data_IF_703768684474
#
_entry.id   IF_703768684474
#
_cell.length_a   1.000
_cell.length_b   1.000
_cell.length_c   1.000
_cell.angle_alpha   90.00
_cell.angle_beta   90.00
_cell.angle_gamma   90.00
#
_symmetry.space_group_name_H-M   'P 1'
#
loop_
_entity.id
_entity.type
_entity.pdbx_description
1 polymer ?
#
# COMPACT_ATOMS: atom_id res chain seq x y z
N UNK A 1 -18.55 56.98 22.97
CA UNK A 1 -18.20 57.35 24.13
C UNK A 1 -18.23 56.57 25.21
N UNK A 2 -17.18 55.04 25.46
CA UNK A 2 -16.47 55.33 24.86
C UNK A 2 -15.92 53.98 24.50
N UNK A 3 -15.10 53.35 23.92
CA UNK A 3 -13.92 52.36 23.37
C UNK A 3 -14.26 51.32 24.21
N UNK A 4 -14.15 49.77 23.22
CA UNK A 4 -13.39 48.35 23.97
C UNK A 4 -14.04 47.44 22.72
N UNK A 5 -13.40 47.13 21.43
CA UNK A 5 -12.68 46.22 20.81
C UNK A 5 -12.51 44.66 21.19
N UNK A 6 -12.91 44.05 20.28
CA UNK A 6 -12.35 42.48 19.63
C UNK A 6 -12.04 41.50 20.65
N UNK A 7 -12.52 40.23 20.49
CA UNK A 7 -11.73 38.73 19.96
C UNK A 7 -11.26 38.22 21.22
N UNK A 8 -11.31 37.29 21.69
CA UNK A 8 -10.81 35.76 21.18
C UNK A 8 -11.20 34.56 21.75
N UNK A 9 -11.62 33.32 21.84
CA UNK A 9 -11.30 32.05 21.93
C UNK A 9 -10.97 31.89 23.63
N UNK A 10 -11.39 30.74 23.95
CA UNK A 10 -11.00 28.85 23.79
C UNK A 10 -11.36 27.69 24.53
N UNK A 11 -11.68 26.92 24.10
CA UNK A 11 -11.77 26.05 24.95
C UNK A 11 -12.90 25.13 26.20
N UNK A 12 -13.40 24.27 25.81
CA UNK A 12 -14.04 23.52 27.05
C UNK A 12 -13.04 22.42 27.26
N UNK A 13 -13.39 22.00 29.06
CA UNK A 13 -12.06 21.73 29.64
C UNK A 13 -11.72 19.89 29.75
N UNK A 14 -9.99 20.12 29.40
CA UNK A 14 -9.35 19.01 30.15
C UNK A 14 -9.48 18.72 31.58
N UNK A 15 -9.81 17.53 32.01
CA UNK A 15 -9.51 16.86 33.04
C UNK A 15 -8.11 17.00 33.98
N UNK A 16 -7.88 17.88 34.63
CA UNK A 16 -6.74 17.96 35.26
C UNK A 16 -7.07 17.44 36.51
N UNK A 17 -6.55 16.26 37.00
CA UNK A 17 -5.96 16.29 38.45
C UNK A 17 -4.49 16.26 38.96
N UNK A 18 -4.42 17.02 40.04
CA UNK A 18 -3.22 17.31 40.63
C UNK A 18 -2.73 16.06 41.64
N UNK A 19 -1.80 15.93 41.41
CA UNK A 19 -0.89 15.23 42.56
C UNK A 19 0.46 15.84 42.88
N UNK A 20 0.00 16.13 44.07
CA UNK A 20 1.61 17.02 44.92
C UNK A 20 2.81 15.52 45.34
N UNK A 21 3.91 15.80 44.95
CA UNK A 21 5.15 15.41 45.56
C UNK A 21 6.10 16.08 45.55
N UNK A 22 6.61 16.66 46.40
CA UNK A 22 7.99 17.00 46.81
C UNK A 22 8.40 18.96 45.44
N UNK A 23 7.80 19.72 45.85
CA UNK A 23 8.33 20.97 46.07
C UNK A 23 8.67 21.51 44.02
N UNK A 24 8.95 20.52 43.34
CA UNK A 24 8.76 20.42 41.72
C UNK A 24 7.16 20.13 41.42
N UNK A 25 6.91 21.17 40.93
CA UNK A 25 5.87 21.19 39.52
C UNK A 25 6.15 20.58 38.49
N UNK A 26 5.61 19.07 38.21
CA UNK A 26 5.97 18.29 37.24
C UNK A 26 4.27 17.75 36.36
N UNK A 27 4.58 18.83 35.66
CA UNK A 27 3.44 18.54 34.55
C UNK A 27 3.17 17.20 33.94
N UNK A 28 2.87 16.22 34.56
CA UNK A 28 2.60 15.04 33.69
C UNK A 28 1.78 15.16 32.49
N UNK A 29 1.85 15.81 31.12
CA UNK A 29 1.68 15.37 30.53
C UNK A 29 0.64 13.87 30.21
N UNK A 30 -0.01 13.34 30.72
CA UNK A 30 -0.85 11.84 30.23
C UNK A 30 -1.21 12.05 28.64
N UNK A 31 -0.04 11.53 28.03
CA UNK A 31 -0.14 11.31 26.22
C UNK A 31 -1.27 10.21 26.55
N UNK A 32 -2.60 10.14 25.89
CA UNK A 32 -3.53 9.13 26.07
C UNK A 32 -3.11 8.25 24.87
N UNK A 33 -2.15 8.64 24.10
CA UNK A 33 -1.87 7.30 22.82
C UNK A 33 -1.35 6.27 23.62
N UNK A 34 -2.11 5.49 23.77
CA UNK A 34 -1.05 4.18 24.35
C UNK A 34 -0.82 3.25 23.55
N UNK A 35 0.70 3.72 23.97
CA UNK A 35 1.98 3.50 23.42
C UNK A 35 2.30 2.12 23.58
N UNK A 36 2.28 1.56 22.23
CA UNK A 36 1.97 0.05 22.02
C UNK A 36 3.52 -0.18 21.85
N UNK A 37 4.28 -1.10 22.07
CA UNK A 37 5.51 -1.60 21.99
C UNK A 37 4.99 -2.75 20.52
N UNK A 38 6.51 -2.99 20.58
CA UNK A 38 6.33 -4.19 18.89
C UNK A 38 6.95 -5.59 20.07
N UNK A 39 7.53 -5.39 21.38
CA UNK A 39 7.44 -6.64 22.33
C UNK A 39 5.94 -6.98 22.49
N UNK A 40 5.24 -6.61 22.75
CA UNK A 40 4.08 -7.31 23.01
C UNK A 40 3.63 -7.74 21.83
N UNK A 41 3.81 -8.30 20.69
CA UNK A 41 3.62 -8.68 19.24
C UNK A 41 4.38 -10.00 19.34
N UNK A 42 3.61 -10.97 18.96
CA UNK A 42 4.35 -12.83 18.66
C UNK A 42 5.52 -12.21 17.42
N UNK A 43 6.67 -13.21 16.87
CA UNK A 43 7.67 -12.73 15.62
C UNK A 43 6.90 -13.01 14.07
N UNK A 44 5.85 -13.83 14.32
CA UNK A 44 4.71 -13.67 12.98
C UNK A 44 4.09 -12.38 12.92
N UNK A 45 3.98 -11.94 14.09
CA UNK A 45 3.14 -10.37 14.25
C UNK A 45 3.59 -9.23 13.84
N UNK A 46 5.15 -9.53 14.09
CA UNK A 46 6.03 -8.49 13.71
C UNK A 46 6.14 -8.48 12.08
N UNK A 47 6.58 -9.71 11.87
CA UNK A 47 6.75 -9.68 10.37
C UNK A 47 5.73 -8.99 9.36
N UNK A 48 4.80 -10.00 9.79
CA UNK A 48 3.31 -8.78 9.11
C UNK A 48 3.26 -7.89 9.19
N UNK A 49 2.86 -7.35 10.23
CA UNK A 49 2.92 -5.55 10.44
C UNK A 49 4.70 -4.82 9.95
N UNK A 50 5.50 -5.16 9.85
CA UNK A 50 6.55 -4.85 8.97
C UNK A 50 6.45 -5.21 7.67
N UNK A 51 5.73 -5.79 6.93
CA UNK A 51 5.66 -6.23 5.65
C UNK A 51 4.79 -5.03 5.46
N UNK A 52 3.21 -4.28 6.27
CA UNK A 52 1.98 -3.84 5.96
C UNK A 52 2.92 -2.35 6.01
N UNK A 53 3.37 -2.38 6.89
CA UNK A 53 4.77 -0.79 7.20
C UNK A 53 5.51 -0.40 6.05
N UNK A 54 5.54 -1.51 5.07
CA UNK A 54 6.80 -0.72 3.71
C UNK A 54 6.22 0.35 3.77
N UNK A 55 7.51 1.33 3.72
CA UNK A 55 7.68 2.90 3.94
C UNK A 55 6.98 3.72 4.80
N UNK A 56 6.91 3.17 5.92
CA UNK A 56 6.75 4.22 6.88
C UNK A 56 4.89 4.80 7.09
N UNK A 57 4.34 3.64 7.05
CA UNK A 57 2.74 3.86 7.17
C UNK A 57 2.24 5.17 5.71
N UNK A 58 2.99 5.71 5.34
CA UNK A 58 2.88 6.37 4.30
C UNK A 58 1.93 5.66 2.87
N UNK A 59 2.45 4.55 3.12
CA UNK A 59 1.86 3.51 1.72
C UNK A 59 0.38 2.78 2.27
N UNK A 60 -0.66 2.71 0.80
CA UNK A 60 -1.47 1.91 1.45
C UNK A 60 -1.47 0.44 1.18
N UNK A 61 -0.71 -0.15 1.62
CA UNK A 61 -0.23 -1.72 1.06
C UNK A 61 -0.99 -2.34 1.39
N UNK A 62 -1.31 -3.28 0.16
CA UNK A 62 -2.33 -4.58 0.42
C UNK A 62 -2.33 -5.56 -0.33
N UNK A 63 -2.37 -6.63 0.64
CA UNK A 63 -1.79 -7.77 0.13
C UNK A 63 -2.51 -9.34 0.61
N UNK A 64 -2.47 -9.98 -0.51
CA UNK A 64 -3.56 -10.71 -0.16
C UNK A 64 -2.96 -12.41 0.76
N UNK A 65 -4.11 -12.99 1.31
CA UNK A 65 -3.30 -13.82 1.96
C UNK A 65 -2.17 -14.97 1.92
N UNK A 66 -2.41 -15.28 0.81
CA UNK A 66 -1.26 -16.27 -0.11
C UNK A 66 0.07 -15.20 -0.79
N UNK A 67 -0.29 -13.92 -0.88
CA UNK A 67 0.82 -13.40 -0.95
C UNK A 67 1.62 -13.09 -0.07
N UNK A 68 0.93 -13.05 1.53
CA UNK A 68 1.73 -12.81 2.62
C UNK A 68 2.49 -14.06 3.31
N UNK A 69 1.96 -15.20 2.81
CA UNK A 69 2.22 -16.52 3.04
C UNK A 69 3.37 -16.43 1.99
N UNK A 70 3.71 -16.03 1.09
CA UNK A 70 4.79 -16.14 0.18
C UNK A 70 5.56 -14.88 0.93
N UNK A 71 5.72 -14.14 1.07
CA UNK A 71 6.45 -12.89 0.90
C UNK A 71 7.33 -13.18 2.55
N UNK A 72 6.18 -13.47 3.47
CA UNK A 72 6.80 -13.63 4.54
C UNK A 72 7.53 -15.19 5.18
N UNK A 73 7.35 -15.71 4.05
CA UNK A 73 7.54 -17.25 4.17
C UNK A 73 7.23 -18.00 5.64
N UNK A 74 5.60 -17.51 6.15
CA UNK A 74 4.79 -17.79 7.10
C UNK A 74 4.19 -19.21 6.64
N UNK A 75 4.14 -20.51 7.18
CA UNK A 75 3.04 -21.29 7.45
C UNK A 75 1.71 -20.90 7.47
N UNK A 76 0.98 -21.14 6.12
CA UNK A 76 -0.43 -20.50 6.47
C UNK A 76 -1.76 -20.97 7.81
N UNK A 77 -1.31 -21.81 8.64
CA UNK A 77 -1.73 -21.76 9.54
C UNK A 77 -1.44 -20.70 10.89
N UNK A 78 -0.58 -20.41 11.02
CA UNK A 78 0.53 -19.34 12.20
C UNK A 78 -0.03 -18.14 10.99
N UNK A 79 0.11 -17.82 9.92
CA UNK A 79 -0.18 -16.49 9.27
C UNK A 79 -1.79 -16.10 9.38
N UNK A 80 -2.58 -17.65 9.74
CA UNK A 80 -3.95 -17.23 9.91
C UNK A 80 -4.18 -16.77 11.15
N UNK A 81 -3.46 -17.31 11.93
CA UNK A 81 -3.46 -17.02 13.82
C UNK A 81 -2.65 -15.57 13.80
N UNK A 82 -1.74 -15.27 13.30
CA UNK A 82 -1.14 -13.94 13.25
C UNK A 82 -2.10 -12.78 13.00
N UNK A 83 -2.91 -13.05 11.81
CA UNK A 83 -4.43 -11.74 11.08
C UNK A 83 -5.11 -11.93 11.87
N UNK A 84 -5.73 -12.79 12.52
CA UNK A 84 -6.70 -13.09 13.42
C UNK A 84 -6.44 -12.05 14.82
N UNK A 85 -5.60 -11.98 15.28
CA UNK A 85 -5.06 -11.52 16.51
C UNK A 85 -4.70 -9.79 15.89
N UNK A 86 -3.97 -9.98 15.29
CA UNK A 86 -3.41 -8.38 14.25
C UNK A 86 -5.27 -8.05 13.85
N UNK A 87 -6.04 -8.37 13.56
CA UNK A 87 -7.55 -7.91 13.39
C UNK A 87 -8.11 -7.69 14.64
N UNK A 88 -8.30 -8.17 15.37
CA UNK A 88 -8.60 -8.44 17.27
C UNK A 88 -8.12 -6.82 17.49
N UNK A 89 -6.84 -6.74 17.45
CA UNK A 89 -6.15 -5.48 17.82
C UNK A 89 -6.68 -4.35 16.98
N UNK A 90 -7.29 -4.85 15.98
CA UNK A 90 -7.57 -3.21 15.29
C UNK A 90 -6.35 -2.77 14.39
N UNK A 91 -5.30 -3.30 14.64
CA UNK A 91 -4.17 -2.75 13.60
C UNK A 91 -4.33 -3.60 12.09
N UNK A 92 -4.85 -4.58 11.87
CA UNK A 92 -5.22 -5.01 10.05
C UNK A 92 -6.07 -4.78 10.05
N UNK A 93 -6.48 -4.72 8.81
CA UNK A 93 -8.12 -4.75 8.46
C UNK A 93 -8.11 -5.86 6.72
N UNK A 94 -8.72 -6.86 6.95
CA UNK A 94 -9.07 -7.76 5.76
C UNK A 94 -9.96 -6.55 4.57
N UNK A 95 -9.57 -6.50 3.47
CA UNK A 95 -10.52 -6.05 2.17
C UNK A 95 -10.56 -7.14 1.23
N UNK A 96 -11.60 -6.69 0.36
CA UNK A 96 -11.75 -7.84 -0.89
C UNK A 96 -10.12 -8.23 -1.70
N UNK A 97 -9.62 -7.43 -1.51
CA UNK A 97 -8.04 -7.74 -1.75
C UNK A 97 -6.87 -8.14 -1.24
N UNK A 98 -7.52 -8.24 0.02
CA UNK A 98 -6.41 -8.38 0.86
C UNK A 98 -6.33 -8.05 1.99
N UNK A 99 -5.35 -8.10 2.96
CA UNK A 99 -5.25 -7.31 4.27
C UNK A 99 -4.21 -5.98 4.03
N UNK A 100 -4.45 -5.12 4.99
CA UNK A 100 -3.78 -3.75 5.28
C UNK A 100 -3.83 -3.28 6.69
N UNK A 101 -3.01 -2.49 6.74
CA UNK A 101 -2.93 -1.69 7.91
C UNK A 101 -4.45 -0.61 8.09
N UNK A 102 -4.94 -0.86 9.50
CA UNK A 102 -5.97 0.62 9.96
C UNK A 102 -6.00 1.54 9.98
N UNK A 103 -4.53 1.94 10.63
CA UNK A 103 -3.73 2.88 11.12
C UNK A 103 -2.26 3.14 10.78
N UNK A 104 -2.09 3.99 10.77
CA UNK A 104 -0.18 4.41 10.66
C UNK A 104 0.20 3.87 11.99
N UNK A 105 1.34 3.07 11.43
CA UNK A 105 2.06 2.19 13.39
C UNK A 105 3.20 3.30 13.80
N UNK A 106 3.06 4.19 12.91
CA UNK A 106 4.05 5.45 13.54
C UNK A 106 3.59 6.82 14.18
N UNK A 107 1.96 6.42 14.07
CA UNK A 107 1.65 7.21 15.89
C UNK A 107 1.47 6.20 16.95
N UNK A 108 1.38 4.87 17.02
CA UNK A 108 1.13 4.15 17.98
C UNK A 108 2.48 3.91 18.56
N UNK A 109 3.21 3.14 17.56
CA UNK A 109 4.47 2.77 18.29
C UNK A 109 5.80 3.71 19.19
N UNK A 110 6.19 3.05 20.12
CA UNK A 110 6.77 3.92 20.68
C UNK A 110 8.00 4.10 19.74
N UNK A 111 8.83 4.73 19.69
CA UNK A 111 10.22 5.15 19.12
C UNK A 111 11.45 4.13 19.03
N UNK A 112 11.96 3.37 20.14
CA UNK A 112 12.34 2.03 19.64
C UNK A 112 11.73 1.05 18.68
N UNK A 113 10.53 0.55 19.04
CA UNK A 113 9.22 -0.30 18.10
C UNK A 113 9.45 0.41 16.53
N UNK A 114 9.30 1.41 16.39
CA UNK A 114 9.38 1.90 14.94
C UNK A 114 10.44 1.65 14.45
N UNK A 115 12.32 2.01 15.07
CA UNK A 115 13.05 1.56 14.53
C UNK A 115 13.44 0.19 14.32
N UNK A 116 13.28 -0.47 15.74
CA UNK A 116 12.82 -2.03 15.05
C UNK A 116 12.11 -2.50 13.76
N UNK A 117 10.99 -2.37 13.47
CA UNK A 117 9.94 -2.16 12.36
C UNK A 117 10.66 -1.78 11.26
N UNK A 118 11.45 -0.73 11.15
CA UNK A 118 11.64 -0.37 10.23
C UNK A 118 12.82 -1.53 9.23
N UNK A 119 13.90 -1.92 10.65
CA UNK A 119 14.96 -3.11 9.99
C UNK A 119 14.02 -4.12 10.01
N UNK A 120 12.87 -4.52 10.40
CA UNK A 120 12.36 -5.94 9.86
C UNK A 120 12.08 -5.53 8.46
N UNK A 121 11.54 -4.27 8.23
CA UNK A 121 10.95 -3.99 6.85
C UNK A 121 12.07 -4.31 6.03
N UNK A 122 12.99 -3.79 5.69
CA UNK A 122 13.82 -3.26 5.10
C UNK A 122 14.69 -5.00 5.02
N UNK A 123 14.93 -5.79 6.08
CA UNK A 123 15.17 -7.17 5.89
C UNK A 123 13.94 -8.46 4.57
N UNK A 124 13.00 -8.07 5.22
CA UNK A 124 11.82 -8.17 4.42
C UNK A 124 11.65 -8.33 3.29
N UNK A 125 11.89 -6.65 2.64
CA UNK A 125 11.61 -6.45 1.87
C UNK A 125 12.99 -6.90 0.82
N UNK A 126 12.46 -7.18 -0.46
CA UNK A 126 13.86 -7.86 -1.17
C UNK A 126 14.24 -6.73 -1.61
N UNK A 127 14.74 -5.53 -1.07
CA UNK A 127 15.42 -4.10 -1.79
C UNK A 127 16.70 -4.58 -2.04
N UNK A 128 17.04 -5.87 -2.10
CA UNK A 128 18.60 -5.71 -3.06
C UNK A 128 18.05 -6.87 -4.38
N UNK A 129 17.02 -7.38 -4.83
CA UNK A 129 16.70 -7.76 -5.52
C UNK A 129 16.59 -6.73 -6.96
N UNK A 130 17.54 -7.64 -7.77
CA UNK A 130 18.12 -6.59 -8.92
C UNK A 130 16.79 -6.90 -9.69
N UNK A 131 15.88 -5.78 -9.97
CA UNK A 131 14.67 -6.04 -11.01
C UNK A 131 14.93 -5.19 -11.85
N UNK A 132 14.94 -6.07 -13.28
CA UNK A 132 15.02 -4.98 -14.77
C UNK A 132 14.10 -4.77 -15.94
N UNK A 133 14.12 -3.82 -16.15
CA UNK A 133 12.89 -3.63 -16.86
C UNK A 133 12.63 -4.06 -18.10
N UNK A 134 11.87 -4.69 -17.76
CA UNK A 134 11.41 -5.19 -19.77
C UNK A 134 10.45 -4.53 -20.31
N UNK A 135 9.73 -3.86 -19.87
CA UNK A 135 8.57 -2.76 -20.51
C UNK A 135 8.23 -1.84 -20.14
N UNK A 136 8.53 -0.35 -21.01
CA UNK A 136 7.96 1.22 -20.99
C UNK A 136 6.80 1.47 -21.65
N UNK A 137 5.75 1.83 -21.27
CA UNK A 137 4.80 2.81 -22.06
C UNK A 137 4.09 3.90 -21.53
N UNK A 138 4.15 4.50 -22.32
CA UNK A 138 3.13 6.12 -21.69
C UNK A 138 1.82 5.62 -21.31
N UNK A 139 1.35 6.00 -20.17
CA UNK A 139 -0.58 6.19 -20.58
C UNK A 139 -1.31 7.35 -20.98
N UNK A 140 -1.71 7.34 -22.00
CA UNK A 140 -2.63 8.93 -22.54
C UNK A 140 -3.49 9.48 -21.82
N UNK A 141 -3.42 11.09 -21.36
CA UNK A 141 -4.05 11.53 -20.38
C UNK A 141 -5.30 11.34 -20.71
N UNK A 142 -6.83 10.85 -21.42
CA UNK A 142 -7.22 10.36 -21.63
C UNK A 142 -7.82 9.41 -20.48
N UNK A 143 -6.88 9.03 -20.51
CA UNK A 143 -7.48 7.56 -18.81
C UNK A 143 -6.33 8.11 -17.65
N UNK A 144 -7.12 7.67 -16.79
CA UNK A 144 -6.72 7.45 -15.41
C UNK A 144 -5.86 6.35 -14.99
N UNK A 145 -5.07 6.72 -14.12
CA UNK A 145 -4.04 5.51 -13.52
C UNK A 145 -4.52 4.45 -12.76
N UNK A 146 -5.57 5.20 -11.77
CA UNK A 146 -6.70 4.26 -10.91
C UNK A 146 -7.17 3.29 -11.51
N UNK A 147 -8.24 3.65 -12.77
CA UNK A 147 -9.10 2.84 -14.00
C UNK A 147 -7.94 1.57 -14.44
N UNK A 148 -6.49 1.77 -14.72
CA UNK A 148 -5.28 0.99 -14.86
C UNK A 148 -5.39 0.38 -13.71
N UNK A 149 -4.89 0.59 -12.81
CA UNK A 149 -5.25 -0.52 -11.23
C UNK A 149 -5.97 -0.90 -11.25
N UNK A 150 -7.49 -0.57 -11.22
CA UNK A 150 -8.79 -1.52 -10.90
C UNK A 150 -8.94 -2.10 -12.21
N UNK A 151 -8.33 -2.06 -13.63
CA UNK A 151 -8.05 -3.20 -14.03
C UNK A 151 -7.77 -4.30 -14.05
N UNK A 152 -6.90 -4.15 -13.47
CA UNK A 152 -5.45 -5.39 -12.86
C UNK A 152 -5.49 -5.54 -11.53
N UNK A 153 -6.00 -5.00 -10.69
CA UNK A 153 -6.24 -5.73 -9.33
C UNK A 153 -6.67 -6.94 -9.31
N UNK A 154 -6.43 -8.23 -8.50
CA UNK A 154 -6.71 -9.45 -8.67
C UNK A 154 -6.28 -10.74 -9.58
N UNK A 155 -6.06 -9.62 -10.78
CA UNK A 155 -5.78 -10.43 -11.83
C UNK A 155 -4.27 -11.75 -11.82
N UNK A 156 -4.54 -12.84 -12.50
CA UNK A 156 -3.46 -13.75 -12.69
C UNK A 156 -3.30 -13.63 -14.06
N UNK A 157 -1.40 -13.68 -14.34
CA UNK A 157 -0.77 -13.67 -15.68
C UNK A 157 -0.27 -15.30 -16.42
N UNK A 158 -0.98 -15.91 -16.49
CA UNK A 158 0.15 -17.04 -17.08
C UNK A 158 -0.02 -18.11 -15.65
N UNK A 159 1.27 -18.00 -15.23
CA UNK A 159 1.98 -18.42 -14.07
C UNK A 159 2.30 -17.17 -13.06
N UNK A 160 2.14 -16.17 -13.54
CA UNK A 160 1.91 -15.54 -11.96
C UNK A 160 0.48 -15.38 -11.50
N UNK A 161 0.87 -15.38 -9.86
CA UNK A 161 -0.67 -15.29 -9.54
C UNK A 161 -0.19 -13.55 -8.93
N UNK A 162 -1.34 -13.30 -7.93
CA UNK A 162 -1.82 -11.65 -7.75
C UNK A 162 -1.11 -11.96 -6.25
N UNK A 163 -0.26 -10.92 -6.15
CA UNK A 163 0.44 -11.10 -4.36
C UNK A 163 -0.18 -9.55 -3.85
N UNK A 164 -0.04 -8.41 -4.31
CA UNK A 164 -0.41 -7.64 -3.63
C UNK A 164 -0.33 -6.30 -4.46
N UNK A 165 -0.66 -5.09 -3.64
CA UNK A 165 -0.38 -3.64 -4.38
C UNK A 165 0.33 -2.75 -3.30
N UNK A 166 1.15 -2.04 -3.02
CA UNK A 166 1.89 -1.03 -2.94
C UNK A 166 1.15 0.60 -3.55
N UNK A 167 0.45 1.07 -2.70
CA UNK A 167 0.82 2.55 -3.19
C UNK A 167 1.23 3.46 -2.09
N UNK A 168 1.94 4.53 -2.87
CA UNK A 168 2.65 5.31 -2.36
C UNK A 168 2.67 7.02 -2.84
N UNK A 169 3.61 7.62 -2.73
CA UNK A 169 3.53 9.17 -2.91
C UNK A 169 4.14 9.10 -4.28
N UNK A 170 4.66 8.07 -4.87
CA UNK A 170 5.25 8.10 -6.53
C UNK A 170 4.00 7.64 -6.77
N UNK A 171 3.35 6.40 -6.79
CA UNK A 171 2.21 6.10 -7.18
C UNK A 171 2.02 4.59 -6.99
N UNK A 172 1.09 3.80 -8.11
CA UNK A 172 1.21 2.06 -7.76
C UNK A 172 2.26 1.61 -8.14
N UNK A 173 2.53 0.05 -7.26
CA UNK A 173 3.25 -1.17 -7.61
C UNK A 173 2.31 -2.37 -7.66
N UNK A 174 2.02 -2.66 -8.29
CA UNK A 174 1.39 -3.80 -8.95
C UNK A 174 2.21 -4.95 -8.34
N UNK A 175 1.93 -6.31 -7.87
CA UNK A 175 3.00 -7.27 -7.05
C UNK A 175 2.58 -8.60 -7.83
N UNK A 176 3.22 -9.52 -8.57
CA UNK A 176 3.09 -10.58 -8.93
C UNK A 176 4.36 -11.54 -8.71
N UNK A 177 3.97 -12.89 -8.48
CA UNK A 177 5.52 -13.94 -8.20
C UNK A 177 4.59 -15.01 -8.98
N UNK A 178 5.99 -15.71 -10.23
CA UNK A 178 5.53 -16.77 -10.69
C UNK A 178 5.99 -17.98 -9.33
N UNK A 179 5.41 -18.59 -9.95
CA UNK A 179 5.70 -20.64 -9.29
C UNK A 179 6.94 -21.16 -9.33
N UNK A 180 7.80 -20.36 -10.13
CA UNK A 180 9.39 -20.74 -10.33
C UNK A 180 10.55 -19.42 -9.44
N UNK A 181 9.40 -18.70 -8.76
CA UNK A 181 9.69 -18.00 -7.29
C UNK A 181 10.43 -16.37 -8.08
N UNK A 182 10.27 -16.01 -9.26
CA UNK A 182 10.78 -15.26 -9.12
C UNK A 182 9.23 -14.03 -9.26
N UNK A 183 9.75 -12.51 -9.26
CA UNK A 183 8.55 -11.59 -9.04
C UNK A 183 8.68 -11.05 -10.40
N UNK A 184 7.53 -9.99 -10.67
CA UNK A 184 7.34 -9.39 -11.36
C UNK A 184 6.08 -8.07 -11.17
N UNK A 185 7.14 -6.77 -11.43
CA UNK A 185 5.98 -5.95 -10.90
C UNK A 185 5.62 -5.20 -12.07
N UNK A 186 4.50 -4.16 -12.25
CA UNK A 186 4.21 -3.09 -12.68
C UNK A 186 3.96 -1.83 -11.95
N UNK A 187 5.18 -0.99 -11.92
CA UNK A 187 5.32 0.12 -11.50
C UNK A 187 3.97 0.91 -12.42
N UNK A 188 3.42 2.39 -12.08
CA UNK A 188 2.44 3.17 -12.61
C UNK A 188 3.13 4.83 -11.71
N UNK A 189 3.86 5.34 -12.08
CA UNK A 189 4.31 6.52 -11.50
C UNK A 189 4.31 7.50 -12.43
N UNK A 190 3.59 8.75 -12.18
CA UNK A 190 2.70 9.66 -13.15
C UNK A 190 1.88 9.45 -14.20
N UNK A 191 2.94 9.05 -15.35
CA UNK A 191 2.14 8.33 -16.80
C UNK A 191 2.85 7.45 -16.87
N UNK A 192 4.01 6.95 -16.50
CA UNK A 192 4.21 5.63 -16.86
C UNK A 192 3.90 4.32 -16.48
N UNK A 193 3.74 3.66 -17.26
CA UNK A 193 3.52 1.94 -16.49
C UNK A 193 5.06 1.42 -16.96
N UNK A 194 6.01 0.92 -15.70
CA UNK A 194 7.20 0.03 -16.23
C UNK A 194 6.86 -1.58 -15.60
N UNK A 195 6.82 -2.73 -16.54
CA UNK A 195 7.14 -3.74 -16.85
C UNK A 195 8.50 -4.11 -15.86
N UNK A 196 8.89 -4.64 -15.14
CA UNK A 196 10.18 -5.00 -14.55
C UNK A 196 9.86 -6.35 -13.70
N UNK A 197 11.33 -7.29 -13.44
CA UNK A 197 11.38 -8.53 -13.01
C UNK A 197 12.47 -9.22 -12.77
N UNK A 198 12.37 -9.57 -11.19
CA UNK A 198 14.04 -10.44 -10.72
C UNK A 198 14.33 -11.40 -11.61
N UNK A 199 13.66 -11.96 -12.84
CA UNK A 199 13.78 -13.34 -12.90
C UNK A 199 15.28 -13.08 -13.39
N UNK A 200 15.74 -14.82 -13.20
CA UNK A 200 17.25 -15.31 -13.75
C UNK A 200 17.34 -16.16 -14.64
N UNK A 201 17.93 -16.05 -15.54
CA UNK A 201 18.26 -17.29 -16.66
C UNK A 201 17.07 -17.10 -17.98
N UNK A 202 17.51 -18.18 -18.70
CA UNK A 202 17.01 -18.00 -20.12
C UNK A 202 15.34 -18.16 -19.97
N UNK A 203 14.96 -19.16 -19.62
CA UNK A 203 13.70 -19.82 -19.02
C UNK A 203 12.76 -18.73 -18.20
N UNK A 204 13.89 -18.30 -17.61
CA UNK A 204 12.45 -17.68 -16.34
C UNK A 204 12.51 -15.97 -16.84
N UNK A 205 13.58 -15.66 -17.60
CA UNK A 205 13.36 -13.71 -18.57
C UNK A 205 12.68 -14.88 -19.55
N UNK A 206 12.69 -15.18 -20.59
CA UNK A 206 11.29 -15.40 -21.69
C UNK A 206 10.33 -15.41 -20.78
N UNK A 207 9.80 -15.94 -20.12
CA UNK A 207 8.41 -16.22 -19.29
C UNK A 207 8.07 -15.17 -18.88
N UNK A 208 9.29 -14.32 -18.19
CA UNK A 208 8.78 -13.01 -17.47
C UNK A 208 8.48 -11.98 -18.59
N UNK A 209 9.28 -12.14 -19.84
CA UNK A 209 8.78 -11.37 -20.97
C UNK A 209 7.52 -11.86 -21.52
N UNK A 210 7.05 -13.00 -21.63
CA UNK A 210 5.48 -13.15 -21.93
C UNK A 210 4.71 -12.45 -20.93
N UNK A 211 4.57 -13.01 -19.74
CA UNK A 211 3.73 -12.32 -19.15
C UNK A 211 3.88 -10.92 -18.80
N UNK A 212 4.88 -10.37 -18.98
CA UNK A 212 4.73 -8.84 -19.29
C UNK A 212 3.91 -8.61 -20.28
N UNK A 213 3.66 -9.46 -21.29
CA UNK A 213 3.32 -8.84 -22.86
C UNK A 213 1.65 -9.22 -22.58
N UNK A 214 1.45 -9.71 -21.51
CA UNK A 214 0.17 -10.23 -21.01
C UNK A 214 -0.89 -9.30 -20.27
N UNK A 215 0.34 -8.43 -19.35
CA UNK A 215 -0.17 -7.25 -18.70
C UNK A 215 -0.29 -6.40 -19.22
N UNK A 216 0.55 -6.22 -20.42
CA UNK A 216 0.55 -4.46 -21.18
C UNK A 216 -1.09 -4.70 -22.21
N UNK A 217 -1.18 -6.23 -22.83
CA UNK A 217 -2.35 -6.32 -23.25
C UNK A 217 -3.62 -5.77 -22.58
N UNK A 218 -3.52 -6.47 -20.91
CA UNK A 218 -4.94 -5.94 -20.85
C UNK A 218 -4.45 -4.18 -20.08
N UNK A 219 -3.69 -3.72 -20.29
CA UNK A 219 -3.45 -2.09 -20.17
C UNK A 219 -3.87 -1.68 -21.59
N UNK A 220 -3.36 -1.79 -22.76
CA UNK A 220 -3.87 -1.76 -24.20
C UNK A 220 -5.79 -1.86 -24.51
N UNK A 221 -6.16 -3.04 -24.11
CA UNK A 221 -7.55 -2.83 -23.95
C UNK A 221 -8.22 -2.06 -23.15
N UNK A 222 -8.12 -1.40 -21.92
CA UNK A 222 -8.31 -0.34 -21.20
C UNK A 222 -8.36 0.42 -22.09
N UNK A 223 -6.88 0.70 -22.96
CA UNK A 223 -6.82 2.34 -22.94
C UNK A 223 -8.14 2.37 -24.92
N UNK A 224 -7.73 1.02 -25.47
CA UNK A 224 -8.97 1.25 -26.54
C UNK A 224 -10.45 1.30 -26.22
N UNK A 225 -10.93 0.81 -25.10
CA UNK A 225 -12.42 1.02 -24.40
C UNK A 225 -12.70 2.15 -24.10
N UNK A 226 -11.51 2.98 -23.61
CA UNK A 226 -11.21 3.87 -23.66
C UNK A 226 -11.86 5.70 -24.62
N UNK A 227 -10.96 4.88 -25.56
CA UNK A 227 -10.91 6.05 -27.00
C UNK A 227 -12.51 5.63 -27.29
N UNK A 228 -12.91 4.39 -27.69
CA UNK A 228 -14.04 4.13 -28.64
C UNK A 228 -15.38 5.04 -27.75
N UNK A 229 -15.22 4.90 -26.00
CA UNK A 229 -16.24 5.57 -25.47
C UNK A 229 -16.59 7.35 -25.64
N UNK A 230 -14.77 7.70 -26.00
CA UNK A 230 -14.64 9.25 -26.34
C UNK A 230 -15.34 9.26 -27.83
N UNK A 231 -15.28 8.77 -28.39
CA UNK A 231 -15.57 8.94 -29.91
C UNK A 231 -17.15 8.69 -30.06
N UNK A 232 -17.79 7.79 -29.61
CA UNK A 232 -19.05 7.47 -28.85
C UNK A 232 -19.64 8.99 -28.36
N UNK A 233 -19.45 9.88 -27.39
CA UNK A 233 -20.21 10.60 -26.82
C UNK A 233 -19.24 12.14 -28.27
N UNK A 234 -18.75 12.27 -28.73
CA UNK A 234 -18.30 13.26 -29.53
C UNK A 234 -19.82 13.27 -30.48
N UNK A 235 -19.64 12.26 -31.28
CA UNK A 235 -20.66 11.86 -32.51
C UNK A 235 -22.03 12.39 -32.19
N UNK A 236 -22.75 12.18 -31.02
CA UNK A 236 -23.92 13.00 -30.49
C UNK A 236 -24.03 14.71 -30.19
N UNK A 237 -22.77 15.23 -30.02
CA UNK A 237 -22.78 16.65 -29.45
C UNK A 237 -22.94 17.77 -30.43
N UNK A 238 -22.27 17.13 -32.14
CA UNK A 238 -22.47 17.88 -33.03
C UNK A 238 -23.81 17.82 -33.96
N UNK A 239 -24.60 17.20 -33.67
CA UNK A 239 -25.88 17.24 -34.28
C UNK A 239 -27.11 18.08 -34.20
N UNK A 240 -26.65 18.80 -32.76
CA UNK A 240 -27.91 19.78 -32.12
C UNK A 240 -27.35 21.28 -32.51
N UNK A 241 -26.65 21.84 -32.89
CA UNK A 241 -26.49 23.11 -33.72
C UNK A 241 -26.92 23.86 -34.74
N UNK A 242 -27.83 22.65 -35.70
CA UNK A 242 -28.48 23.01 -36.95
C UNK A 242 -29.95 22.56 -36.57
N UNK A 243 -30.67 23.18 -35.99
CA UNK A 243 -32.33 23.41 -35.99
C UNK A 243 -32.66 24.98 -35.39
#
# INVERSE_FOLDING_TARGET
MDTKDSQEKEGKPVNEKEVKVDDKMVQIIIDDTSNVSLDDFQTNDKKVLSLLNQDGGVSDNKYTFNGLVRKLGIHQQSLARSLHRLENAGLVKKTDYGYKLTKNLDSILVKKSRIDLENLSKIISHQYAQFEQIIQLYIPTTVKVEDVVNKLLGKWFGTLRWIGIVEGDGGYVLQWESNDKYHVNLKLVSRYAVVESDASGAKNKSEATINAHRILEQITKLLKENQERSDGKSRYSSFGLYN
#
